data_IF_213877137020
#
_entry.id   IF_213877137020
#
_cell.length_a   1.000
_cell.length_b   1.000
_cell.length_c   1.000
_cell.angle_alpha   90.00
_cell.angle_beta   90.00
_cell.angle_gamma   90.00
#
_symmetry.space_group_name_H-M   'P 1'
#
loop_
_entity.id
_entity.type
_entity.pdbx_description
1 polymer ?
#
# COMPACT_ATOMS: atom_id res chain seq x y z
N UNK A 1 -17.04 20.42 54.40
CA UNK A 1 -16.32 20.67 53.43
C UNK A 1 -15.90 19.47 53.49
N UNK A 2 -15.89 18.60 52.67
CA UNK A 2 -15.29 17.17 52.95
C UNK A 2 -14.21 17.21 51.59
N UNK A 3 -12.95 17.26 51.90
CA UNK A 3 -12.11 17.42 51.04
C UNK A 3 -11.55 16.15 50.67
N UNK A 4 -12.16 15.65 49.40
CA UNK A 4 -11.91 14.63 48.42
C UNK A 4 -10.48 14.80 47.91
N UNK A 5 -9.67 14.77 48.17
CA UNK A 5 -7.82 14.65 47.25
C UNK A 5 -8.21 13.58 46.23
N UNK A 6 -8.42 14.00 45.27
CA UNK A 6 -8.00 13.17 44.36
C UNK A 6 -6.81 12.07 43.82
N UNK A 7 -6.83 11.48 44.38
CA UNK A 7 -5.00 11.03 44.22
C UNK A 7 -4.92 10.40 43.10
N UNK A 8 -3.70 11.20 42.07
CA UNK A 8 -3.85 11.04 41.13
C UNK A 8 -3.40 9.63 40.38
N UNK A 9 -4.23 8.96 39.56
CA UNK A 9 -3.89 7.30 39.22
C UNK A 9 -2.90 7.78 37.73
N UNK A 10 -1.88 7.25 38.74
CA UNK A 10 -0.39 7.02 38.35
C UNK A 10 -0.61 5.67 37.94
N UNK A 11 -1.07 4.80 37.48
CA UNK A 11 -1.15 3.72 36.64
C UNK A 11 0.07 4.10 35.74
N UNK A 12 1.26 3.87 35.93
CA UNK A 12 1.92 3.30 34.37
C UNK A 12 1.11 1.89 34.05
N UNK A 13 0.44 2.10 32.76
CA UNK A 13 0.10 1.10 32.07
C UNK A 13 0.54 0.00 32.36
N UNK A 14 0.94 -1.40 32.87
CA UNK A 14 1.11 -2.67 32.87
C UNK A 14 1.49 -3.15 31.49
N UNK A 15 0.57 -2.53 30.48
CA UNK A 15 0.03 -3.10 29.38
C UNK A 15 1.06 -2.13 28.08
N UNK A 16 1.31 -3.30 27.51
CA UNK A 16 2.66 -3.12 26.16
C UNK A 16 1.55 -2.16 25.04
N UNK A 17 0.11 -2.15 25.33
CA UNK A 17 -0.17 -1.80 24.52
C UNK A 17 -1.35 -0.33 25.20
N UNK A 18 -1.53 0.70 24.88
CA UNK A 18 -2.49 1.88 25.41
C UNK A 18 -2.80 2.57 23.93
N UNK A 19 -4.32 3.00 24.67
CA UNK A 19 -5.40 3.44 23.39
C UNK A 19 -5.65 4.62 24.47
N UNK A 20 -5.98 5.70 23.61
CA UNK A 20 -6.41 7.00 24.31
C UNK A 20 -7.53 7.64 23.38
N UNK A 21 -8.75 7.95 23.70
CA UNK A 21 -10.10 8.10 22.75
C UNK A 21 -10.39 9.15 23.33
N UNK A 22 -10.68 10.26 22.31
CA UNK A 22 -10.94 11.34 22.34
C UNK A 22 -12.34 11.43 23.13
N UNK A 23 -12.34 12.42 24.23
CA UNK A 23 -13.28 12.17 25.06
C UNK A 23 -13.60 11.21 26.20
N UNK A 24 -12.25 10.59 26.56
CA UNK A 24 -12.06 9.79 27.54
C UNK A 24 -10.60 9.67 28.17
N UNK A 25 -10.55 9.48 29.11
CA UNK A 25 -8.88 9.00 29.85
C UNK A 25 -8.71 7.90 28.95
N UNK A 26 -7.37 7.43 29.00
CA UNK A 26 -6.50 6.25 28.50
C UNK A 26 -7.44 5.06 29.05
N UNK A 27 -8.26 4.34 28.07
CA UNK A 27 -8.21 3.03 28.07
C UNK A 27 -8.08 2.10 28.13
N UNK A 28 -7.74 1.14 28.98
CA UNK A 28 -7.04 0.12 29.62
C UNK A 28 -8.10 -0.93 29.81
N UNK A 29 -9.33 -1.25 29.51
CA UNK A 29 -10.56 -2.04 29.71
C UNK A 29 -10.74 -3.17 28.60
N UNK A 30 -9.86 -3.50 27.46
CA UNK A 30 -9.76 -4.16 26.84
C UNK A 30 -9.33 -5.63 27.03
N UNK A 31 -9.46 -6.61 26.36
CA UNK A 31 -9.39 -7.61 26.03
C UNK A 31 -8.18 -8.28 25.10
N UNK A 32 -8.66 -7.45 23.92
CA UNK A 32 -8.15 -8.06 22.35
C UNK A 32 -8.04 -6.76 22.15
N UNK A 33 -6.43 -6.53 21.11
CA UNK A 33 -6.42 -5.12 20.67
C UNK A 33 -5.30 -6.46 19.31
N UNK A 34 -6.18 -5.49 17.66
CA UNK A 34 -5.38 -5.91 16.71
C UNK A 34 -5.23 -5.06 15.78
N UNK A 35 -4.34 -4.79 15.84
CA UNK A 35 -3.38 -3.56 14.96
C UNK A 35 -3.25 -3.85 13.24
N UNK A 36 -3.59 -3.97 12.31
CA UNK A 36 -3.26 -4.03 10.73
C UNK A 36 -2.60 -3.34 10.07
N UNK A 37 -1.78 -3.18 9.25
CA UNK A 37 -0.77 -2.36 8.68
C UNK A 37 -0.49 -3.08 7.26
N UNK A 38 -0.68 -2.72 6.14
CA UNK A 38 -1.06 -3.69 4.89
C UNK A 38 -0.26 -2.26 3.63
N UNK A 39 0.76 -3.13 2.75
CA UNK A 39 1.17 -2.23 1.50
C UNK A 39 -0.13 -2.13 0.60
N UNK A 40 -1.28 -3.59 0.51
CA UNK A 40 -1.81 -3.33 -0.23
C UNK A 40 -3.57 -2.82 -0.12
N UNK A 41 -3.23 -2.44 1.21
CA UNK A 41 -4.34 -1.35 1.81
C UNK A 41 -3.63 0.04 2.30
N UNK A 42 -4.04 0.90 1.81
CA UNK A 42 -3.51 2.24 2.16
C UNK A 42 -3.73 2.65 3.57
N UNK A 43 -5.27 2.42 4.24
CA UNK A 43 -5.83 2.63 5.91
C UNK A 43 -4.98 1.37 6.39
N UNK A 44 -3.91 1.96 7.35
CA UNK A 44 -4.26 1.00 8.86
C UNK A 44 -5.72 1.01 9.09
N UNK A 45 -5.78 0.02 9.52
CA UNK A 45 -7.15 -0.80 10.53
C UNK A 45 -6.62 -1.08 11.45
N UNK A 46 -7.72 -1.01 13.01
CA UNK A 46 -7.25 -1.20 14.36
C UNK A 46 -8.60 -1.95 14.59
N UNK A 47 -9.05 -3.17 15.66
CA UNK A 47 -9.76 -3.57 16.25
C UNK A 47 -9.77 -3.71 17.78
N UNK A 48 -10.56 -3.61 18.55
CA UNK A 48 -10.38 -3.67 19.91
C UNK A 48 -11.87 -4.41 20.39
N UNK A 49 -11.05 -5.70 21.30
CA UNK A 49 -12.65 -5.99 22.20
C UNK A 49 -12.45 -5.67 23.21
N UNK A 50 -13.42 -5.20 24.12
CA UNK A 50 -13.84 -4.64 25.65
C UNK A 50 -14.82 -4.86 26.38
N UNK A 51 -15.22 -4.84 27.05
CA UNK A 51 -16.50 -4.95 28.19
C UNK A 51 -16.83 -3.93 28.45
N UNK A 52 -18.23 -3.56 27.86
CA UNK A 52 -18.87 -2.05 28.67
C UNK A 52 -19.81 -2.06 29.72
N UNK A 53 -19.21 -1.82 30.53
CA UNK A 53 -19.73 -1.70 32.26
C UNK A 53 -21.01 -0.59 32.46
N UNK A 54 -20.60 0.59 31.48
CA UNK A 54 -21.99 1.38 31.59
C UNK A 54 -23.15 0.47 31.19
N UNK A 55 -23.34 -0.40 29.96
CA UNK A 55 -24.51 -0.94 29.06
C UNK A 55 -24.92 -2.00 30.19
N UNK A 56 -23.87 -2.78 30.45
CA UNK A 56 -24.43 -3.74 31.64
C UNK A 56 -25.04 -3.06 32.47
N UNK A 57 -24.39 -2.43 33.30
CA UNK A 57 -25.64 -2.08 34.59
C UNK A 57 -26.61 -1.02 34.16
N UNK A 58 -26.93 -0.57 32.87
CA UNK A 58 -27.85 -0.44 31.78
C UNK A 58 -29.22 -0.86 31.96
N UNK A 59 -28.51 -2.49 31.69
CA UNK A 59 -29.39 -4.06 31.32
C UNK A 59 -29.51 -4.60 32.55
N UNK A 60 -28.76 -4.54 33.44
CA UNK A 60 -29.30 -5.23 34.72
C UNK A 60 -28.93 -5.09 36.25
N UNK A 61 -29.90 -5.03 36.78
CA UNK A 61 -29.98 -4.84 38.06
C UNK A 61 -29.01 -4.73 39.35
N UNK A 62 -28.41 -5.31 38.87
CA UNK A 62 -27.40 -6.27 40.06
C UNK A 62 -25.52 -6.18 39.43
N UNK A 63 -25.67 -5.25 38.11
CA UNK A 63 -24.05 -5.69 37.38
C UNK A 63 -23.50 -4.64 38.39
N UNK A 64 -21.93 -5.10 38.69
CA UNK A 64 -21.20 -4.32 39.14
C UNK A 64 -20.37 -3.14 38.64
N UNK A 65 -19.67 -2.19 39.28
CA UNK A 65 -19.41 -1.30 38.10
C UNK A 65 -17.24 -1.30 38.33
N UNK A 66 -16.73 -1.78 37.32
CA UNK A 66 -15.63 -0.71 36.62
C UNK A 66 -15.87 0.36 36.31
N UNK A 67 -14.89 1.25 35.79
CA UNK A 67 -14.98 2.50 35.41
C UNK A 67 -16.15 2.75 33.86
N UNK A 68 -17.09 3.56 33.88
CA UNK A 68 -17.95 3.63 32.82
C UNK A 68 -17.21 4.24 31.15
N UNK A 69 -17.36 2.86 30.84
CA UNK A 69 -16.85 3.17 29.29
C UNK A 69 -17.91 3.06 28.23
N UNK A 70 -18.08 4.14 27.56
CA UNK A 70 -19.16 4.02 26.72
C UNK A 70 -18.90 4.68 25.13
N UNK A 71 -18.69 3.95 23.95
CA UNK A 71 -18.17 4.92 22.98
C UNK A 71 -19.27 4.34 21.83
N UNK A 72 -19.13 5.37 20.61
CA UNK A 72 -20.00 5.35 19.67
C UNK A 72 -18.89 5.76 18.48
N UNK A 73 -19.64 5.68 16.99
CA UNK A 73 -18.38 6.32 15.92
C UNK A 73 -18.28 7.36 15.94
N UNK A 74 -17.49 7.68 15.80
CA UNK A 74 -17.27 9.29 15.80
C UNK A 74 -15.74 9.92 16.47
N UNK A 75 -15.36 9.33 17.86
CA UNK A 75 -14.06 9.79 18.32
C UNK A 75 -12.67 9.56 17.95
N UNK A 76 -11.94 9.71 18.31
CA UNK A 76 -10.59 9.84 17.39
C UNK A 76 -9.97 8.62 18.44
N UNK A 77 -9.22 7.57 18.27
CA UNK A 77 -8.48 6.99 18.73
C UNK A 77 -6.77 6.97 18.52
N UNK A 78 -6.19 6.86 19.62
CA UNK A 78 -4.34 7.27 19.51
C UNK A 78 -3.92 5.91 20.14
N UNK A 79 -3.35 4.79 19.37
CA UNK A 79 -3.01 3.60 19.59
C UNK A 79 -1.51 3.68 19.66
N UNK A 80 -0.61 3.00 20.96
CA UNK A 80 0.67 3.40 21.30
C UNK A 80 0.86 2.16 21.55
N UNK A 81 2.17 1.23 21.15
CA UNK A 81 3.29 0.33 21.55
C UNK A 81 4.27 0.48 22.42
N UNK A 82 4.31 0.26 23.52
CA UNK A 82 5.38 0.46 24.27
C UNK A 82 5.91 1.81 24.32
N UNK A 83 4.77 2.47 24.58
CA UNK A 83 5.07 4.18 24.33
C UNK A 83 5.03 4.67 22.75
N UNK A 84 5.37 3.93 21.94
CA UNK A 84 5.86 4.34 20.37
C UNK A 84 4.22 4.57 20.46
N UNK A 85 3.91 5.58 19.67
CA UNK A 85 2.14 6.05 18.79
C UNK A 85 2.69 5.65 17.63
N UNK A 86 1.39 4.43 17.36
CA UNK A 86 1.26 3.29 15.49
C UNK A 86 0.71 3.45 15.34
N UNK A 87 -0.81 4.31 15.74
CA UNK A 87 -2.11 4.37 14.97
C UNK A 87 -2.44 5.68 15.52
N UNK A 88 -3.02 6.85 14.39
CA UNK A 88 -4.39 7.78 15.13
C UNK A 88 -5.28 7.24 14.10
N UNK A 89 -6.70 6.91 14.46
CA UNK A 89 -7.70 6.85 13.57
C UNK A 89 -9.11 7.22 14.34
N UNK A 90 -10.01 6.87 13.18
CA UNK A 90 -11.49 7.08 13.69
C UNK A 90 -12.38 5.87 14.13
N UNK A 91 -12.77 6.30 15.25
CA UNK A 91 -13.94 4.91 15.57
C UNK A 91 -14.72 5.13 14.59
N UNK A 92 -14.97 4.07 13.94
CA UNK A 92 -15.57 4.03 12.42
C UNK A 92 -17.12 3.09 12.49
N UNK A 93 -16.74 1.91 13.50
CA UNK A 93 -17.55 1.00 14.08
C UNK A 93 -17.66 0.72 15.30
N UNK A 94 -18.92 0.92 16.01
CA UNK A 94 -19.05 0.27 17.13
C UNK A 94 -20.11 -1.08 17.65
N UNK A 95 -19.76 -2.10 17.66
CA UNK A 95 -20.54 -3.44 18.06
C UNK A 95 -20.56 -3.56 19.35
N UNK A 96 -22.04 -3.44 19.62
CA UNK A 96 -22.46 -3.73 21.50
C UNK A 96 -23.16 -5.48 20.88
N UNK A 97 -22.42 -6.54 21.45
CA UNK A 97 -23.18 -7.64 21.63
C UNK A 97 -23.36 -8.40 23.51
N UNK A 98 -24.85 -8.85 23.44
CA UNK A 98 -24.90 -8.99 24.58
C UNK A 98 -25.93 -10.62 24.11
N UNK A 99 -25.85 -11.65 25.02
CA UNK A 99 -26.56 -12.67 25.36
C UNK A 99 -26.68 -13.16 26.84
N UNK A 100 -26.75 -14.20 27.04
CA UNK A 100 -27.16 -14.61 28.46
C UNK A 100 -25.80 -14.70 29.21
N UNK A 101 -24.93 -15.48 28.88
CA UNK A 101 -23.46 -14.66 29.31
C UNK A 101 -22.30 -14.32 29.12
N UNK A 102 -22.59 -13.12 28.33
CA UNK A 102 -21.37 -11.84 28.33
C UNK A 102 -22.10 -11.08 27.37
N UNK A 103 -21.41 -10.12 28.26
CA UNK A 103 -21.75 -8.59 27.56
C UNK A 103 -20.32 -7.78 27.09
N UNK A 104 -19.80 -7.58 25.63
CA UNK A 104 -19.01 -7.46 25.12
C UNK A 104 -19.40 -6.10 23.73
N UNK A 105 -18.14 -5.35 23.55
CA UNK A 105 -18.56 -4.56 23.02
C UNK A 105 -16.88 -4.57 21.69
N UNK A 106 -17.29 -4.26 20.47
CA UNK A 106 -16.44 -4.10 19.26
C UNK A 106 -16.51 -2.99 18.88
N UNK A 107 -15.42 -2.15 18.96
CA UNK A 107 -14.82 -1.35 18.27
C UNK A 107 -13.49 -1.21 17.44
N UNK A 108 -13.82 -0.89 16.22
CA UNK A 108 -12.54 -0.64 14.99
C UNK A 108 -12.85 0.46 13.90
N UNK A 109 -12.02 1.30 13.31
CA UNK A 109 -11.45 2.53 12.31
C UNK A 109 -10.64 2.08 11.87
N UNK A 110 -10.37 3.08 10.92
CA UNK A 110 -9.11 3.39 9.89
C UNK A 110 -8.51 4.78 10.44
N UNK A 111 -7.04 4.61 10.10
CA UNK A 111 -6.58 5.74 9.93
C UNK A 111 -7.13 7.20 8.95
N UNK A 112 -6.31 8.00 9.26
CA UNK A 112 -6.81 9.27 8.82
C UNK A 112 -7.29 9.14 7.02
N UNK A 113 -6.28 8.00 6.61
CA UNK A 113 -5.75 7.56 5.33
C UNK A 113 -7.13 7.28 4.40
N UNK A 114 -7.94 6.82 5.95
CA UNK A 114 -9.65 6.01 5.24
C UNK A 114 -10.36 7.07 4.48
N UNK A 115 -10.21 8.38 5.19
CA UNK A 115 -10.65 9.78 4.63
C UNK A 115 -10.52 9.92 3.09
N UNK A 116 -8.87 9.08 2.28
CA UNK A 116 -8.89 9.91 1.07
C UNK A 116 -9.40 8.49 0.23
N UNK A 117 -9.25 7.29 0.46
CA UNK A 117 -9.97 6.18 0.05
C UNK A 117 -11.83 6.96 -0.09
N UNK A 118 -12.26 6.65 0.81
CA UNK A 118 -13.89 7.27 0.81
C UNK A 118 -13.85 8.46 -0.41
N UNK A 119 -13.24 9.77 -0.09
CA UNK A 119 -13.69 10.97 -0.68
C UNK A 119 -12.82 11.03 -1.44
N UNK A 120 -13.71 12.51 -2.38
CA UNK A 120 -13.42 13.04 -3.79
C UNK A 120 -12.17 14.10 -3.64
N UNK A 121 -11.03 13.90 -4.68
CA UNK A 121 -9.37 14.13 -4.52
C UNK A 121 -9.99 15.99 -4.59
N UNK A 122 -10.90 16.63 -5.18
CA UNK A 122 -11.23 18.14 -5.95
C UNK A 122 -12.58 18.59 -5.39
N UNK A 123 -13.73 18.39 -4.89
CA UNK A 123 -14.87 18.54 -4.92
C UNK A 123 -15.76 19.71 -5.53
N UNK A 124 -14.47 21.10 -5.15
CA UNK A 124 -14.83 21.99 -5.14
C UNK A 124 -13.91 22.80 -5.64
N UNK A 125 -12.31 22.00 -6.05
CA UNK A 125 -11.42 22.66 -6.90
C UNK A 125 -10.93 22.44 -8.18
N UNK A 126 -10.01 23.19 -8.71
CA UNK A 126 -9.69 22.79 -10.07
C UNK A 126 -9.64 21.69 -10.65
N UNK A 127 -10.02 21.10 -11.45
CA UNK A 127 -10.38 20.02 -12.44
C UNK A 127 -9.00 19.16 -12.56
N UNK A 128 -7.74 20.14 -12.55
CA UNK A 128 -6.36 19.64 -13.40
C UNK A 128 -5.38 20.77 -12.31
N UNK A 129 -4.31 19.97 -12.11
CA UNK A 129 -3.02 20.67 -11.92
C UNK A 129 -2.11 20.63 -13.08
N UNK A 130 -1.22 22.19 -13.20
CA UNK A 130 -0.30 22.24 -14.18
C UNK A 130 0.89 22.42 -13.74
N UNK A 131 2.11 21.72 -14.53
CA UNK A 131 3.36 22.17 -13.90
C UNK A 131 3.55 21.61 -12.87
N UNK A 132 2.69 20.85 -12.15
CA UNK A 132 3.57 20.13 -10.17
C UNK A 132 3.89 18.90 -10.50
N UNK A 133 4.81 18.48 -9.16
CA UNK A 133 5.60 17.39 -8.82
C UNK A 133 4.52 16.92 -8.52
N UNK A 134 4.78 15.63 -8.44
CA UNK A 134 4.36 13.92 -7.81
C UNK A 134 3.87 14.44 -6.26
N UNK A 135 4.85 15.50 -5.52
CA UNK A 135 5.10 15.60 -3.74
C UNK A 135 3.72 16.77 -3.88
N UNK A 136 4.04 17.72 -4.60
CA UNK A 136 3.13 18.96 -4.38
C UNK A 136 1.98 18.53 -4.78
N UNK A 137 1.39 17.92 -5.50
CA UNK A 137 -0.08 17.36 -6.13
C UNK A 137 -0.56 16.82 -5.09
N UNK A 138 0.25 15.80 -4.18
CA UNK A 138 -0.16 14.96 -3.39
C UNK A 138 -0.33 15.94 -2.10
N UNK A 139 0.11 16.78 -1.59
CA UNK A 139 0.02 17.89 -0.53
C UNK A 139 -1.52 18.28 -1.00
N UNK A 140 -1.62 18.77 -2.16
CA UNK A 140 -2.69 19.70 -2.46
C UNK A 140 -4.05 18.94 -2.44
N UNK A 141 -3.67 17.96 -2.64
CA UNK A 141 -5.14 16.68 -2.39
C UNK A 141 -4.87 16.24 -0.73
N UNK A 142 -4.16 16.24 0.00
CA UNK A 142 -4.13 15.70 1.11
C UNK A 142 -4.68 16.82 2.42
N UNK A 143 -4.56 18.57 1.70
CA UNK A 143 -4.38 19.12 2.66
C UNK A 143 -6.07 19.65 3.23
N UNK A 144 -6.81 19.22 2.31
CA UNK A 144 -8.29 19.42 3.03
C UNK A 144 -8.45 18.16 4.16
N UNK A 145 -7.52 16.92 4.21
CA UNK A 145 -7.76 16.00 5.06
C UNK A 145 -7.09 16.38 6.06
N UNK A 146 -5.96 17.12 6.65
CA UNK A 146 -5.65 17.26 7.86
C UNK A 146 -4.25 16.23 7.90
N UNK A 147 -3.65 15.91 6.63
CA UNK A 147 -2.72 15.08 6.49
C UNK A 147 -1.17 15.37 5.92
N UNK A 148 -0.46 15.28 6.74
CA UNK A 148 0.95 16.14 6.17
C UNK A 148 1.48 14.61 5.03
N UNK A 149 2.43 15.62 4.41
CA UNK A 149 3.03 14.29 3.08
C UNK A 149 4.16 14.48 3.37
N UNK A 150 5.08 13.48 3.47
CA UNK A 150 6.68 13.35 3.55
C UNK A 150 6.99 12.48 1.50
N UNK A 151 8.17 13.26 1.60
CA UNK A 151 8.28 12.79 -0.07
C UNK A 151 9.69 12.27 0.49
N UNK A 152 10.25 10.81 0.34
CA UNK A 152 11.82 10.16 0.41
C UNK A 152 12.31 9.64 -0.18
N UNK A 153 12.19 9.68 -1.62
CA UNK A 153 12.37 9.86 -2.99
C UNK A 153 12.40 10.93 -3.73
N UNK A 154 13.00 11.06 -4.94
CA UNK A 154 13.22 11.82 -6.24
C UNK A 154 12.50 11.05 -6.71
N UNK A 155 10.87 12.03 -7.11
CA UNK A 155 9.66 11.86 -8.20
C UNK A 155 9.65 12.35 -9.59
N UNK A 156 11.41 12.97 -9.73
CA UNK A 156 11.59 13.08 -11.19
C UNK A 156 10.77 14.40 -11.60
N UNK A 157 10.48 14.65 -12.64
CA UNK A 157 10.02 16.05 -13.73
C UNK A 157 8.83 15.82 -13.23
N UNK A 158 8.23 17.54 -13.24
CA UNK A 158 7.05 17.60 -12.96
C UNK A 158 5.82 17.59 -13.89
N UNK A 159 4.86 16.86 -14.03
CA UNK A 159 3.95 16.72 -14.78
C UNK A 159 3.27 18.07 -15.56
N UNK A 160 2.90 18.26 -16.70
CA UNK A 160 2.90 19.47 -17.15
C UNK A 160 1.36 19.58 -16.75
N UNK A 161 0.78 18.55 -17.45
CA UNK A 161 -0.98 18.49 -16.92
C UNK A 161 -1.44 16.80 -16.02
N UNK A 162 -1.84 17.30 -14.62
CA UNK A 162 -2.31 15.91 -13.80
C UNK A 162 -3.86 16.09 -13.93
N UNK A 163 -4.50 15.79 -14.57
CA UNK A 163 -6.42 16.25 -14.60
C UNK A 163 -6.57 15.07 -13.61
N UNK A 164 -7.39 15.70 -12.93
CA UNK A 164 -8.51 14.97 -11.32
C UNK A 164 -9.95 14.80 -12.34
N UNK A 165 -10.16 13.45 -12.29
CA UNK A 165 -11.01 13.24 -12.52
C UNK A 165 -12.52 13.35 -12.05
N UNK A 166 -13.86 13.71 -12.15
CA UNK A 166 -14.88 14.18 -11.75
C UNK A 166 -15.20 12.83 -11.08
N UNK A 167 -15.36 12.96 -9.50
CA UNK A 167 -15.89 11.86 -8.46
C UNK A 167 -14.70 10.60 -8.41
N UNK A 168 -13.43 10.99 -8.71
CA UNK A 168 -12.55 10.37 -8.34
C UNK A 168 -11.98 10.66 -6.87
N UNK A 169 -11.36 9.31 -6.24
CA UNK A 169 -11.46 9.60 -4.74
C UNK A 169 -9.62 10.15 -4.95
N UNK A 170 -9.43 10.90 -3.72
CA UNK A 170 -8.42 11.52 -3.47
C UNK A 170 -7.19 10.03 -3.64
N UNK A 171 -7.17 9.04 -2.91
CA UNK A 171 -6.12 7.91 -3.08
C UNK A 171 -6.23 7.59 -4.89
N UNK A 172 -7.34 7.58 -5.20
CA UNK A 172 -7.29 6.79 -7.26
C UNK A 172 -6.54 8.31 -7.75
N UNK A 173 -6.45 9.25 -7.21
CA UNK A 173 -6.12 10.61 -7.77
C UNK A 173 -4.32 10.23 -7.79
N UNK A 174 -4.10 10.23 -6.07
CA UNK A 174 -2.70 10.38 -6.46
C UNK A 174 -1.89 8.96 -6.89
N UNK A 175 -2.48 8.16 -6.63
CA UNK A 175 -2.14 6.91 -7.85
C UNK A 175 -1.57 6.70 -8.81
N UNK A 176 -2.51 7.16 -9.65
CA UNK A 176 -2.60 7.84 -11.08
C UNK A 176 -1.10 8.51 -11.29
N UNK A 177 -0.74 9.12 -10.09
CA UNK A 177 0.62 10.08 -10.58
C UNK A 177 1.91 9.19 -10.29
N UNK A 178 1.12 8.65 -8.74
CA UNK A 178 2.78 7.68 -8.71
C UNK A 178 3.31 6.41 -9.17
N UNK A 179 2.22 5.79 -9.94
CA UNK A 179 2.67 4.77 -10.86
C UNK A 179 3.67 5.68 -11.78
N UNK A 180 3.37 6.51 -12.23
CA UNK A 180 3.84 7.27 -13.70
C UNK A 180 5.45 7.87 -13.18
N UNK A 181 5.05 7.54 -11.59
CA UNK A 181 6.76 7.59 -11.03
C UNK A 181 7.33 6.27 -10.43
N UNK A 182 6.63 5.63 -10.48
CA UNK A 182 6.99 4.12 -9.90
C UNK A 182 7.05 4.41 -8.22
N UNK A 183 6.44 5.42 -7.86
CA UNK A 183 6.19 6.10 -6.27
C UNK A 183 5.70 4.93 -5.48
N UNK A 184 5.94 4.27 -4.51
CA UNK A 184 4.81 3.80 -3.32
C UNK A 184 4.20 4.70 -2.69
N UNK A 185 3.24 4.90 -2.56
CA UNK A 185 2.45 5.84 -1.82
C UNK A 185 1.66 4.67 -0.59
N UNK A 186 1.83 5.08 0.17
CA UNK A 186 1.12 4.36 2.11
C UNK A 186 1.01 5.51 2.97
N UNK A 187 0.35 4.84 3.66
CA UNK A 187 -0.16 6.34 5.56
C UNK A 187 1.26 5.77 6.16
N UNK A 188 1.58 6.00 7.40
CA UNK A 188 2.06 6.16 8.11
C UNK A 188 1.49 5.82 9.47
N UNK A 189 0.35 5.25 9.24
CA UNK A 189 -1.13 4.99 10.25
C UNK A 189 -1.01 6.22 11.53
N UNK A 190 -0.72 7.33 11.89
CA UNK A 190 -0.16 8.80 12.76
C UNK A 190 -0.92 9.52 11.51
N UNK A 191 -0.84 9.91 10.53
CA UNK A 191 -1.49 11.10 10.27
C UNK A 191 -0.75 11.48 9.30
N UNK A 192 0.19 10.90 8.40
CA UNK A 192 1.17 11.08 7.49
C UNK A 192 1.25 10.42 6.21
N UNK A 193 1.20 10.82 5.00
CA UNK A 193 1.62 9.96 3.21
C UNK A 193 2.41 10.11 2.93
N UNK A 194 3.34 8.74 2.94
CA UNK A 194 4.82 8.79 2.54
C UNK A 194 4.78 8.09 1.17
N UNK A 195 5.53 8.70 0.46
CA UNK A 195 6.06 8.61 -1.03
C UNK A 195 7.46 8.16 -0.93
N UNK A 196 7.89 7.11 -1.25
CA UNK A 196 8.57 5.79 -0.91
C UNK A 196 9.16 4.94 -2.40
N UNK A 197 9.95 4.00 -1.98
CA UNK A 197 10.05 3.05 -2.71
C UNK A 197 9.80 1.65 -2.07
N UNK A 198 9.94 0.57 -2.79
CA UNK A 198 9.85 -0.91 -1.75
C UNK A 198 11.07 -1.11 -1.36
N UNK A 199 10.63 -1.86 0.00
CA UNK A 199 12.00 -1.94 0.51
C UNK A 199 13.34 -1.35 0.80
N UNK A 200 13.31 0.01 0.58
CA UNK A 200 14.40 0.96 1.56
C UNK A 200 14.47 0.62 2.79
N UNK A 201 14.38 0.09 3.54
CA UNK A 201 15.22 -0.29 4.91
C UNK A 201 14.91 -2.15 5.51
N UNK A 202 15.79 -2.02 6.40
CA UNK A 202 16.01 -3.50 6.40
C UNK A 202 15.10 -3.57 8.06
N UNK A 203 14.15 -5.15 7.95
CA UNK A 203 13.88 -5.35 9.29
C UNK A 203 14.29 -5.31 10.64
N UNK A 204 13.90 -5.51 11.59
CA UNK A 204 14.18 -5.56 12.72
C UNK A 204 15.06 -6.83 13.36
N UNK A 205 14.82 -7.64 12.56
CA UNK A 205 15.21 -9.20 12.60
C UNK A 205 15.07 -10.27 11.80
N UNK A 206 16.08 -11.17 11.19
CA UNK A 206 15.80 -12.04 10.01
C UNK A 206 14.42 -13.07 10.87
N UNK A 207 13.93 -13.45 10.08
CA UNK A 207 12.75 -14.50 10.07
C UNK A 207 13.40 -16.03 10.11
N UNK A 208 13.43 -16.91 10.95
CA UNK A 208 13.96 -18.58 10.68
C UNK A 208 13.72 -19.31 11.65
N UNK A 209 13.19 -20.62 10.65
CA UNK A 209 12.42 -21.63 11.26
C UNK A 209 13.38 -22.91 11.12
N UNK A 210 13.26 -23.56 12.37
CA UNK A 210 13.70 -23.33 13.59
C UNK A 210 14.19 -22.16 13.97
N UNK A 211 13.68 -21.38 14.96
CA UNK A 211 14.15 -19.77 15.36
C UNK A 211 12.92 -19.15 16.07
N UNK A 212 13.09 -18.01 15.35
CA UNK A 212 11.93 -16.92 15.95
C UNK A 212 10.65 -16.94 15.57
N UNK A 213 10.51 -17.86 14.75
CA UNK A 213 9.01 -18.19 13.99
C UNK A 213 8.66 -19.34 15.15
N UNK A 214 6.69 -18.79 15.36
CA UNK A 214 6.07 -19.52 16.27
C UNK A 214 4.95 -20.41 15.17
N UNK A 215 4.84 -20.34 13.96
CA UNK A 215 3.77 -20.34 13.07
C UNK A 215 4.24 -20.06 11.85
N UNK A 216 3.92 -20.87 10.67
CA UNK A 216 4.35 -20.31 9.77
C UNK A 216 3.10 -20.87 8.62
N UNK A 217 2.80 -20.48 7.36
CA UNK A 217 1.49 -21.28 6.52
C UNK A 217 2.35 -20.25 4.95
N UNK A 218 1.89 -20.99 3.75
CA UNK A 218 2.33 -20.48 2.38
C UNK A 218 1.02 -21.19 1.77
N UNK A 219 1.10 -20.19 0.91
CA UNK A 219 0.43 -21.00 -0.65
C UNK A 219 0.78 -20.63 -1.76
N UNK A 220 1.03 -21.73 -2.34
CA UNK A 220 2.09 -21.36 -3.78
C UNK A 220 0.93 -21.78 -5.06
N UNK A 221 0.72 -21.26 -5.89
CA UNK A 221 0.00 -21.50 -6.93
C UNK A 221 -0.13 -20.21 -8.27
N UNK A 222 -0.51 -21.36 -9.81
CA UNK A 222 -0.25 -21.06 -10.93
C UNK A 222 -1.74 -20.85 -11.62
N UNK A 223 -2.89 -20.59 -10.79
CA UNK A 223 -4.04 -20.27 -10.92
C UNK A 223 -4.64 -19.01 -11.94
N UNK A 224 -3.67 -17.82 -11.58
CA UNK A 224 -4.07 -16.47 -11.66
C UNK A 224 -2.35 -16.09 -12.43
N UNK A 225 -1.80 -17.21 -12.57
CA UNK A 225 -0.51 -16.91 -13.69
C UNK A 225 -0.56 -17.20 -14.99
N UNK A 226 0.32 -16.24 -15.98
CA UNK A 226 -0.28 -16.63 -17.32
C UNK A 226 1.62 -16.75 -17.63
N UNK A 227 2.19 -17.09 -19.18
CA UNK A 227 3.00 -16.85 -19.72
C UNK A 227 3.74 -15.60 -20.48
N UNK A 228 2.26 -15.10 -20.90
CA UNK A 228 2.16 -13.90 -21.48
C UNK A 228 1.47 -12.71 -20.94
N UNK A 229 1.69 -12.02 -20.69
CA UNK A 229 0.87 -10.71 -20.24
C UNK A 229 0.56 -9.47 -21.13
N UNK A 230 -0.48 -9.33 -22.10
CA UNK A 230 -0.36 -8.47 -23.13
C UNK A 230 -1.50 -7.38 -22.49
N UNK A 231 -1.01 -6.00 -22.70
CA UNK A 231 -1.96 -4.78 -23.03
C UNK A 231 -2.22 -4.48 -23.98
N UNK A 232 -3.65 -4.14 -24.72
CA UNK A 232 -3.96 -3.53 -25.35
C UNK A 232 -4.77 -2.08 -25.40
N UNK A 233 -4.28 -1.14 -26.45
CA UNK A 233 -4.87 0.14 -26.50
C UNK A 233 -5.18 0.94 -27.42
N UNK A 234 -6.04 1.61 -28.03
CA UNK A 234 -6.39 2.20 -29.09
C UNK A 234 -5.05 3.67 -28.83
N UNK A 235 -3.78 4.18 -29.34
CA UNK A 235 -3.21 4.90 -29.27
C UNK A 235 -4.10 6.13 -30.53
N UNK A 236 -4.25 7.57 -29.61
CA UNK A 236 -3.81 8.97 -30.42
C UNK A 236 -3.27 8.72 -31.30
N UNK A 237 -3.28 9.87 -32.60
CA UNK A 237 -2.74 10.09 -34.07
C UNK A 237 -1.67 9.57 -34.83
N UNK A 238 -2.28 7.77 -34.71
CA UNK A 238 -1.30 6.90 -35.28
C UNK A 238 0.39 7.04 -34.75
N UNK A 239 0.46 6.98 -33.40
CA UNK A 239 2.13 7.03 -33.15
C UNK A 239 2.33 8.26 -32.90
N UNK A 240 1.76 9.56 -33.32
CA UNK A 240 2.10 10.63 -33.78
C UNK A 240 2.78 10.78 -34.92
N UNK A 241 2.43 10.17 -35.96
CA UNK A 241 2.73 9.97 -37.20
C UNK A 241 1.65 10.80 -38.17
N UNK A 242 0.90 11.68 -37.69
CA UNK A 242 -0.12 12.07 -38.26
C UNK A 242 0.54 13.42 -38.64
N UNK A 243 0.71 13.48 -40.10
CA UNK A 243 1.44 15.04 -40.90
C UNK A 243 0.66 16.17 -40.25
N UNK A 244 1.37 17.24 -39.91
CA UNK A 244 0.68 18.70 -39.69
C UNK A 244 0.32 19.12 -41.33
N UNK A 245 -0.40 18.43 -42.18
CA UNK A 245 -0.60 18.80 -43.25
C UNK A 245 -2.37 19.32 -42.77
N UNK A 246 -2.72 20.38 -42.56
CA UNK A 246 -4.31 20.38 -42.88
C UNK A 246 -4.34 20.39 -44.36
N UNK A 247 -5.20 19.78 -44.84
CA UNK A 247 -6.21 20.17 -46.05
C UNK A 247 -6.25 21.47 -46.55
N UNK A 248 -5.26 21.81 -47.18
CA UNK A 248 -6.19 23.78 -47.56
C UNK A 248 -7.30 23.23 -48.16
N UNK A 249 -8.29 24.05 -47.28
CA UNK A 249 -9.62 24.17 -47.92
C UNK A 249 -9.72 25.92 -48.00
N UNK A 250 -9.88 25.97 -49.51
CA UNK A 250 -9.96 27.28 -50.04
C UNK A 250 -11.18 28.11 -49.76
N UNK A 251 -11.30 28.76 -49.59
CA UNK A 251 -13.17 29.28 -49.05
C UNK A 251 -13.80 29.61 -50.27
N UNK A 252 -13.91 28.50 -51.28
CA UNK A 252 -14.48 28.72 -52.15
C UNK A 252 -14.43 27.59 -53.14
N UNK A 253 -13.77 26.79 -52.62
CA UNK A 253 -13.30 25.47 -53.78
C UNK A 253 -14.54 24.68 -53.79
N UNK A 254 -15.30 24.37 -54.78
CA UNK A 254 -16.75 23.54 -55.12
C UNK A 254 -16.31 22.24 -55.03
N UNK A 255 -16.90 21.39 -54.33
CA UNK A 255 -17.30 19.44 -54.07
C UNK A 255 -16.78 19.35 -55.65
N UNK A 256 -15.47 18.52 -55.18
CA UNK A 256 -15.20 17.76 -56.97
C UNK A 256 -16.50 16.75 -56.71
N UNK A 257 -17.13 16.92 -58.72
CA UNK A 257 -17.72 16.14 -59.17
C UNK A 257 -17.45 14.85 -59.19
N UNK A 258 -19.09 13.78 -58.51
CA UNK A 258 -18.64 11.68 -58.56
C UNK A 258 -17.56 11.70 -59.85
N UNK A 259 -18.22 12.16 -60.55
CA UNK A 259 -17.42 11.53 -62.18
C UNK A 259 -15.97 11.91 -62.78
N UNK A 260 -15.07 12.92 -61.43
CA UNK A 260 -13.88 13.85 -61.54
C UNK A 260 -13.15 13.04 -60.06
N UNK A 261 -14.19 12.38 -59.36
CA UNK A 261 -13.25 11.68 -58.13
C UNK A 261 -12.40 10.55 -58.88
N UNK A 262 -11.15 10.65 -58.77
CA UNK A 262 -9.60 9.68 -59.09
C UNK A 262 -9.59 9.03 -57.59
N UNK A 263 -10.53 7.15 -57.70
CA UNK A 263 -9.37 6.56 -57.22
C UNK A 263 -8.13 7.34 -56.13
N UNK A 264 -8.38 7.04 -54.91
CA UNK A 264 -6.47 7.44 -54.26
C UNK A 264 -6.12 6.30 -54.52
N UNK A 265 -4.69 6.65 -54.21
CA UNK A 265 -3.64 5.09 -54.74
C UNK A 265 -3.82 3.81 -52.82
N UNK A 266 -4.59 4.37 -52.26
CA UNK A 266 -4.95 3.22 -51.37
C UNK A 266 -4.04 3.94 -50.00
N UNK A 267 -2.81 4.75 -50.50
CA UNK A 267 -2.63 5.37 -49.08
C UNK A 267 -2.91 6.29 -48.06
N UNK A 268 -4.24 6.86 -48.24
CA UNK A 268 -5.32 7.36 -47.10
C UNK A 268 -5.78 6.01 -46.87
N UNK A 269 -6.32 5.04 -47.56
CA UNK A 269 -7.09 4.22 -46.11
C UNK A 269 -5.92 3.14 -45.56
N UNK A 270 -4.63 3.21 -46.41
CA UNK A 270 -3.80 2.40 -45.74
C UNK A 270 -3.32 3.84 -44.52
N UNK A 271 -3.11 4.99 -44.49
CA UNK A 271 -2.88 5.87 -43.12
C UNK A 271 -3.96 5.69 -42.12
N UNK A 272 -5.06 5.69 -42.66
CA UNK A 272 -6.54 5.30 -41.65
C UNK A 272 -6.46 4.06 -41.50
N UNK A 273 -6.46 3.33 -41.67
CA UNK A 273 -6.16 1.62 -41.30
C UNK A 273 -4.93 1.51 -40.42
N UNK A 274 -3.91 2.40 -40.32
CA UNK A 274 -3.12 2.90 -39.14
C UNK A 274 -3.89 3.18 -37.73
N UNK A 275 -5.16 2.48 -37.37
CA UNK A 275 -5.62 2.55 -36.01
C UNK A 275 -4.77 2.04 -35.04
N UNK A 276 -3.87 3.08 -34.28
CA UNK A 276 -2.55 2.41 -33.60
C UNK A 276 -3.14 1.43 -32.56
N UNK A 277 -3.22 0.22 -32.68
CA UNK A 277 -3.28 -0.61 -31.70
C UNK A 277 -1.87 -0.77 -31.48
N UNK A 278 -1.97 0.07 -29.84
CA UNK A 278 -0.82 0.10 -29.29
C UNK A 278 -1.01 -1.05 -28.49
N UNK A 279 0.40 -1.82 -27.81
CA UNK A 279 0.46 -3.22 -27.53
C UNK A 279 1.63 -3.68 -26.83
N UNK A 280 1.46 -3.53 -25.44
CA UNK A 280 3.07 -3.93 -24.79
C UNK A 280 2.56 -5.47 -24.03
N UNK A 281 3.97 -5.95 -23.85
CA UNK A 281 3.53 -7.55 -23.91
C UNK A 281 4.42 -7.50 -22.39
N UNK A 282 4.68 -8.57 -21.49
CA UNK A 282 5.81 -8.58 -20.54
C UNK A 282 5.24 -10.36 -19.98
N UNK A 283 6.54 -11.17 -20.05
CA UNK A 283 6.84 -12.46 -20.00
C UNK A 283 7.20 -12.96 -18.64
N UNK A 284 6.42 -14.06 -18.10
CA UNK A 284 6.73 -14.77 -17.09
C UNK A 284 7.28 -16.40 -17.53
N UNK A 285 8.76 -16.13 -17.01
CA UNK A 285 9.95 -17.01 -17.40
C UNK A 285 9.12 -18.21 -16.41
N UNK A 286 8.36 -18.36 -15.14
CA UNK A 286 8.00 -19.44 -14.55
C UNK A 286 6.94 -20.31 -15.16
N UNK A 287 6.44 -19.72 -15.96
CA UNK A 287 4.86 -20.53 -16.61
C UNK A 287 5.64 -21.07 -18.26
N UNK A 288 6.13 -22.33 -17.75
CA UNK A 288 6.31 -22.82 -19.14
C UNK A 288 4.94 -23.09 -20.10
N UNK A 289 4.01 -23.54 -20.03
CA UNK A 289 2.77 -23.84 -20.53
C UNK A 289 2.31 -22.43 -21.18
N UNK A 290 1.65 -22.40 -22.28
CA UNK A 290 1.34 -21.34 -23.10
C UNK A 290 -0.46 -20.94 -22.58
N UNK A 291 -0.28 -20.29 -21.52
CA UNK A 291 -1.35 -19.39 -21.10
C UNK A 291 -1.18 -18.06 -20.54
N UNK A 292 -2.21 -17.22 -21.93
CA UNK A 292 -1.78 -16.08 -22.48
C UNK A 292 -2.87 -14.92 -21.87
N UNK A 293 -3.10 -13.81 -21.15
CA UNK A 293 -4.01 -13.14 -21.18
C UNK A 293 -3.77 -11.60 -21.78
N UNK A 294 -4.93 -10.63 -22.28
CA UNK A 294 -4.83 -9.69 -22.78
C UNK A 294 -5.94 -8.79 -21.82
N UNK A 295 -5.36 -7.75 -21.64
CA UNK A 295 -5.80 -6.31 -20.97
C UNK A 295 -5.98 -5.77 -21.73
N UNK A 296 -7.60 -4.78 -21.57
CA UNK A 296 -7.39 -3.37 -22.33
C UNK A 296 -6.99 -2.00 -21.68
N UNK A 297 -6.39 -1.48 -22.03
CA UNK A 297 -5.67 0.26 -21.93
C UNK A 297 -6.85 1.02 -20.86
N UNK A 298 -6.92 0.70 -19.62
CA UNK A 298 -8.10 2.21 -19.18
C UNK A 298 -7.81 3.58 -20.00
N UNK A 299 -6.93 3.94 -20.20
CA UNK A 299 -6.36 5.09 -20.51
C UNK A 299 -5.64 5.15 -21.95
N UNK A 300 -5.49 6.38 -22.35
CA UNK A 300 -4.76 6.55 -23.87
C UNK A 300 -3.48 6.23 -23.39
N UNK A 301 -3.20 4.58 -24.01
CA UNK A 301 -1.65 4.47 -24.09
C UNK A 301 -0.85 4.83 -25.34
N UNK A 302 0.60 4.34 -24.83
CA UNK A 302 1.52 4.27 -25.87
C UNK A 302 2.36 3.03 -25.48
N UNK A 303 3.17 2.35 -26.86
CA UNK A 303 3.74 1.43 -26.26
C UNK A 303 4.53 1.10 -24.91
N UNK A 304 5.31 2.30 -24.21
CA UNK A 304 5.78 2.10 -23.61
C UNK A 304 4.84 2.42 -21.95
N UNK A 305 3.90 2.75 -22.20
CA UNK A 305 3.16 2.87 -20.82
C UNK A 305 2.07 1.55 -20.69
N UNK A 306 1.70 0.51 -21.84
CA UNK A 306 1.09 -0.39 -21.88
C UNK A 306 2.47 -1.30 -21.74
N UNK A 307 3.37 -1.67 -21.84
CA UNK A 307 4.23 -2.32 -21.85
C UNK A 307 4.71 -2.45 -20.00
N UNK A 308 4.96 -1.27 -19.22
CA UNK A 308 5.09 -0.94 -18.04
C UNK A 308 3.92 -1.18 -17.24
N UNK A 309 2.13 -1.72 -18.09
CA UNK A 309 1.04 -1.90 -17.15
C UNK A 309 1.19 -3.47 -17.28
N UNK A 310 1.88 -3.64 -18.55
CA UNK A 310 1.63 -5.36 -18.75
C UNK A 310 2.71 -6.02 -17.68
N UNK A 311 3.91 -5.65 -17.14
CA UNK A 311 5.13 -5.63 -16.49
C UNK A 311 4.44 -5.63 -15.09
N UNK A 312 3.92 -4.79 -14.81
CA UNK A 312 3.03 -4.14 -13.27
C UNK A 312 2.02 -5.57 -13.24
N UNK A 313 1.09 -5.40 -14.37
CA UNK A 313 0.00 -6.86 -14.19
C UNK A 313 0.99 -8.44 -13.90
N UNK A 314 1.84 -8.34 -14.57
CA UNK A 314 2.61 -9.50 -14.17
C UNK A 314 3.26 -9.84 -13.11
N UNK A 315 3.93 -8.79 -12.50
CA UNK A 315 4.76 -8.42 -11.15
C UNK A 315 3.68 -9.03 -10.15
N UNK A 316 2.38 -8.37 -10.42
CA UNK A 316 1.16 -8.40 -9.08
C UNK A 316 0.82 -9.96 -9.11
N UNK A 317 0.89 -10.49 -10.44
CA UNK A 317 0.09 -11.90 -10.37
C UNK A 317 1.18 -13.01 -10.00
N UNK A 318 2.48 -12.90 -9.98
CA UNK A 318 3.57 -13.74 -10.06
C UNK A 318 4.35 -13.70 -8.48
N UNK A 319 3.54 -12.06 -7.34
CA UNK A 319 3.93 -12.03 -6.16
C UNK A 319 2.14 -12.81 -4.82
N UNK A 320 1.24 -12.53 -6.22
CA UNK A 320 0.15 -13.31 -4.84
C UNK A 320 0.18 -14.69 -5.49
N UNK A 321 0.81 -14.97 -6.21
CA UNK A 321 1.01 -16.53 -6.42
C UNK A 321 2.19 -17.47 -5.01
N UNK A 322 2.46 -16.18 -4.20
CA UNK A 322 3.25 -17.05 -3.20
C UNK A 322 3.26 -15.67 -1.97
N UNK A 323 2.80 -15.85 -1.09
CA UNK A 323 2.45 -15.24 -0.23
C UNK A 323 2.67 -15.80 1.24
N UNK A 324 3.72 -15.99 1.91
CA UNK A 324 4.06 -16.36 3.32
C UNK A 324 3.53 -15.91 4.18
N UNK A 325 2.86 -16.63 5.50
CA UNK A 325 2.56 -16.13 6.37
C UNK A 325 3.09 -16.75 7.96
N UNK A 326 4.17 -15.76 8.38
CA UNK A 326 4.37 -16.02 9.68
C UNK A 326 4.07 -15.19 10.81
N UNK A 327 3.69 -16.11 11.85
CA UNK A 327 3.56 -15.83 13.30
C UNK A 327 4.97 -15.61 14.24
N UNK A 328 5.20 -14.78 14.70
CA UNK A 328 6.41 -14.08 15.95
C UNK A 328 5.85 -13.90 16.93
N UNK A 329 7.04 -14.34 18.49
CA UNK A 329 6.22 -14.27 19.48
C UNK A 329 5.92 -12.90 20.40
N UNK A 330 6.66 -11.35 18.93
CA UNK A 330 6.70 -9.73 19.64
C UNK A 330 6.20 -9.05 18.87
N UNK A 331 5.76 -7.84 19.05
CA UNK A 331 5.66 -6.74 18.41
C UNK A 331 7.48 -5.99 18.01
N UNK A 332 8.43 -6.42 18.80
CA UNK A 332 9.91 -5.87 18.29
C UNK A 332 10.69 -6.48 18.16
N UNK A 333 11.52 -6.68 17.50
CA UNK A 333 12.62 -7.64 17.54
C UNK A 333 13.98 -6.90 17.23
N UNK A 334 14.64 -7.55 17.08
CA UNK A 334 16.42 -7.04 16.95
C UNK A 334 17.24 -6.52 18.20
N UNK A 335 18.62 -6.18 18.06
CA UNK A 335 19.26 -5.47 18.83
C UNK A 335 18.74 -3.72 19.03
N UNK A 336 17.80 -3.59 18.09
CA UNK A 336 17.23 -1.80 18.24
C UNK A 336 16.40 -2.03 19.02
N UNK A 337 15.57 -3.42 19.45
CA UNK A 337 14.19 -3.35 19.56
C UNK A 337 12.75 -2.42 19.26
N UNK A 338 13.65 -2.60 17.95
CA UNK A 338 12.07 -2.13 17.20
C UNK A 338 11.01 -2.57 16.77
N UNK A 339 9.61 -2.02 16.22
CA UNK A 339 8.54 -2.59 16.11
C UNK A 339 8.94 -3.04 14.49
N UNK A 340 8.11 -4.13 14.20
CA UNK A 340 8.10 -5.12 12.63
C UNK A 340 7.54 -3.95 12.23
N UNK A 341 7.53 -3.69 10.62
CA UNK A 341 6.91 -2.81 9.80
C UNK A 341 6.70 -3.20 8.50
N UNK A 342 5.97 -2.29 7.68
CA UNK A 342 5.30 -2.91 6.77
C UNK A 342 6.60 -2.49 5.70
N UNK A 343 6.96 -2.49 4.46
CA UNK A 343 7.98 -1.95 3.80
C UNK A 343 9.28 -1.98 3.85
N UNK A 344 9.57 -2.87 4.88
CA UNK A 344 11.06 -3.52 5.27
C UNK A 344 11.15 -4.61 4.61
N UNK A 345 12.56 -5.13 4.06
CA UNK A 345 13.04 -5.96 3.62
C UNK A 345 13.82 -6.96 4.67
N UNK A 346 13.34 -8.27 4.89
CA UNK A 346 13.57 -9.62 5.34
C UNK A 346 14.41 -10.27 5.26
N UNK A 347 14.90 -10.97 5.78
CA UNK A 347 15.58 -12.26 5.34
C UNK A 347 15.28 -13.07 6.07
N UNK A 348 14.13 -14.00 5.29
CA UNK A 348 13.29 -15.40 5.37
C UNK A 348 14.23 -16.28 5.18
N UNK A 349 13.74 -17.60 5.95
CA UNK A 349 14.92 -18.84 6.11
C UNK A 349 13.56 -19.89 6.64
N UNK A 350 12.85 -20.47 6.01
CA UNK A 350 11.98 -21.74 6.55
C UNK A 350 12.05 -22.73 5.80
N UNK A 351 12.79 -24.15 6.42
CA UNK A 351 13.24 -25.24 5.23
C UNK A 351 11.66 -25.87 5.75
N UNK A 352 10.84 -25.96 6.30
CA UNK A 352 9.79 -26.59 5.46
C UNK A 352 8.35 -25.85 4.58
N UNK A 353 8.96 -24.58 4.43
CA UNK A 353 8.21 -23.70 2.81
C UNK A 353 9.22 -23.62 1.80
N UNK A 354 10.21 -24.17 2.01
CA UNK A 354 11.79 -24.19 1.35
C UNK A 354 11.84 -23.15 0.24
N UNK A 355 12.05 -21.91 1.43
CA UNK A 355 12.48 -20.42 1.05
C UNK A 355 13.42 -20.22 2.16
N UNK A 356 14.55 -19.51 1.37
CA UNK A 356 15.68 -19.29 1.65
C UNK A 356 16.19 -17.65 1.03
N UNK A 357 15.85 -16.64 1.02
CA UNK A 357 15.96 -15.22 0.28
C UNK A 357 15.40 -14.13 1.13
N UNK A 358 15.50 -13.07 0.73
CA UNK A 358 15.06 -11.84 1.51
C UNK A 358 13.42 -11.49 0.80
N UNK A 359 12.80 -11.24 1.42
CA UNK A 359 11.63 -11.06 1.18
C UNK A 359 10.99 -9.96 1.64
N UNK A 360 10.04 -9.01 1.07
CA UNK A 360 9.04 -7.80 1.40
C UNK A 360 8.14 -8.32 2.75
N UNK A 361 8.42 -7.60 3.53
CA UNK A 361 6.73 -7.20 4.81
C UNK A 361 5.57 -6.56 4.01
N UNK A 362 4.49 -7.42 3.34
CA UNK A 362 3.27 -6.75 3.08
C UNK A 362 3.10 -6.52 3.84
N UNK A 363 2.60 -7.02 4.58
CA UNK A 363 1.68 -6.95 6.18
C UNK A 363 1.79 -7.16 7.63
N UNK A 364 1.41 -6.88 8.45
CA UNK A 364 1.95 -6.96 9.73
C UNK A 364 0.35 -6.44 10.69
N UNK A 365 0.38 -7.72 11.37
CA UNK A 365 -0.65 -7.89 12.16
C UNK A 365 -0.61 -7.91 13.73
N UNK A 366 -0.66 -7.01 14.65
CA UNK A 366 0.08 -7.19 15.83
C UNK A 366 -1.43 -7.57 16.57
N UNK A 367 -1.05 -8.55 17.25
CA UNK A 367 -2.31 -8.95 17.99
C UNK A 367 -2.19 -9.07 19.71
N UNK A 368 -2.68 -8.29 20.39
CA UNK A 368 -2.50 -8.49 22.16
C UNK A 368 -3.76 -9.39 22.68
N UNK A 369 -4.03 -9.92 22.87
CA UNK A 369 -5.17 -11.02 23.52
C UNK A 369 -4.52 -12.00 25.02
N UNK A 370 -4.62 -12.89 25.38
CA UNK A 370 -3.96 -14.06 26.08
C UNK A 370 -2.71 -14.18 25.72
N UNK A 371 -2.00 -13.74 25.04
CA UNK A 371 -0.85 -13.81 23.81
C UNK A 371 -0.31 -12.45 23.13
N UNK A 372 0.71 -12.00 23.30
CA UNK A 372 1.29 -11.27 22.05
C UNK A 372 1.59 -12.19 21.11
N UNK A 373 1.40 -11.52 19.74
CA UNK A 373 1.61 -11.96 18.76
C UNK A 373 2.00 -10.91 17.29
N UNK A 374 2.73 -11.17 16.50
CA UNK A 374 3.18 -10.44 15.23
C UNK A 374 2.86 -11.54 14.44
N UNK A 375 1.62 -11.19 13.40
CA UNK A 375 1.61 -12.05 12.00
C UNK A 375 2.10 -11.28 11.20
N UNK A 376 2.96 -11.59 10.39
CA UNK A 376 3.68 -11.03 9.29
C UNK A 376 3.60 -11.68 8.07
N UNK A 377 2.80 -11.12 7.20
CA UNK A 377 2.65 -11.48 5.45
C UNK A 377 3.92 -11.23 4.73
N UNK A 378 4.37 -12.06 3.89
CA UNK A 378 5.86 -11.72 3.52
C UNK A 378 5.69 -11.57 1.68
N UNK A 379 6.00 -10.72 0.65
CA UNK A 379 5.85 -11.36 -0.43
C UNK A 379 7.27 -11.08 -0.91
N UNK A 380 7.03 -11.08 -2.74
CA UNK A 380 8.55 -11.00 -3.09
C UNK A 380 8.41 -9.62 -3.49
N UNK A 381 9.73 -8.94 -3.23
CA UNK A 381 10.09 -7.42 -3.31
C UNK A 381 10.14 -7.03 -4.60
N UNK A 382 9.87 -8.22 -5.47
CA UNK A 382 10.24 -7.26 -6.90
C UNK A 382 8.12 -6.97 -7.53
N UNK A 383 7.25 -7.17 -6.72
CA UNK A 383 6.09 -7.18 -6.74
C UNK A 383 5.45 -5.44 -6.64
N UNK A 384 6.89 -4.68 -6.31
CA UNK A 384 6.37 -3.28 -5.84
C UNK A 384 7.14 -2.67 -7.01
N UNK A 385 8.16 -2.74 -7.10
CA UNK A 385 9.89 -2.44 -8.07
C UNK A 385 9.73 -2.38 -9.57
N UNK A 386 10.04 -1.73 -10.17
CA UNK A 386 10.59 -1.37 -11.42
C UNK A 386 11.70 -2.46 -11.82
N UNK A 387 12.48 -2.87 -10.81
CA UNK A 387 13.92 -4.07 -11.24
C UNK A 387 13.41 -4.79 -11.71
N UNK A 388 14.92 -5.48 -12.79
CA UNK A 388 14.22 -6.68 -13.34
C UNK A 388 14.16 -7.84 -12.56
N UNK A 389 12.86 -8.34 -13.01
CA UNK A 389 12.33 -9.80 -12.25
C UNK A 389 13.44 -10.87 -11.63
N UNK A 390 14.10 -11.37 -13.12
CA UNK A 390 15.19 -12.45 -13.40
C UNK A 390 14.90 -13.45 -11.76
N UNK A 391 16.07 -13.71 -11.47
CA UNK A 391 16.30 -15.03 -10.75
C UNK A 391 16.30 -14.06 -8.91
N UNK A 392 15.44 -13.60 -9.02
CA UNK A 392 14.81 -12.45 -7.79
C UNK A 392 14.36 -13.73 -7.04
N UNK A 393 13.27 -14.62 -7.12
CA UNK A 393 12.56 -15.27 -6.43
C UNK A 393 13.40 -17.07 -6.54
N UNK A 394 15.35 -17.08 -6.81
CA UNK A 394 15.44 -17.88 -6.94
C UNK A 394 15.94 -18.32 -5.27
N UNK A 395 15.89 -19.36 -4.34
CA UNK A 395 16.52 -19.54 -3.21
C UNK A 395 17.78 -19.89 -3.16
N UNK A 396 18.61 -19.49 -1.75
CA UNK A 396 19.84 -19.43 -1.74
C UNK A 396 20.24 -20.84 -1.27
N UNK A 397 21.07 -21.08 -1.67
CA UNK A 397 21.42 -23.03 -0.91
C UNK A 397 21.79 -22.74 0.37
N UNK A 398 20.71 -23.61 1.01
CA UNK A 398 20.65 -24.34 2.15
C UNK A 398 22.30 -23.31 3.27
N UNK A 399 23.29 -23.86 3.14
CA UNK A 399 24.13 -23.24 3.60
C UNK A 399 24.71 -21.83 3.82
N UNK A 400 24.47 -21.28 2.48
CA UNK A 400 24.55 -19.87 2.67
C UNK A 400 23.75 -18.65 3.33
N UNK A 401 22.50 -19.41 3.31
CA UNK A 401 21.58 -18.28 4.00
C UNK A 401 21.76 -18.42 5.66
N UNK A 402 22.51 -19.61 6.11
CA UNK A 402 22.76 -19.11 7.69
C UNK A 402 24.09 -18.49 8.21
N UNK A 403 25.04 -18.57 7.34
CA UNK A 403 26.13 -17.61 7.04
C UNK A 403 26.18 -16.40 7.10
N UNK A 404 25.10 -15.37 6.38
CA UNK A 404 24.52 -14.19 6.80
C UNK A 404 23.72 -13.85 7.54
N UNK A 405 22.83 -14.32 8.71
CA UNK A 405 22.31 -14.33 9.26
C UNK A 405 23.44 -14.02 10.67
N UNK A 406 24.50 -14.86 10.28
CA UNK A 406 25.57 -14.89 11.44
C UNK A 406 26.17 -13.45 11.04
N UNK A 407 26.58 -13.38 9.82
CA UNK A 407 27.39 -12.19 10.17
C UNK A 407 26.87 -10.60 10.09
N UNK A 408 25.73 -10.02 10.38
CA UNK A 408 24.80 -9.07 10.66
C UNK A 408 25.29 -8.68 12.15
N UNK A 409 26.03 -9.55 12.87
CA UNK A 409 27.01 -8.48 14.76
C UNK A 409 28.00 -8.14 14.16
N UNK A 410 28.63 -7.50 12.68
CA UNK A 410 29.64 -6.28 12.74
C UNK A 410 29.15 -5.17 12.56
N UNK A 411 29.22 -4.04 12.75
CA UNK A 411 28.82 -2.59 11.92
C UNK A 411 29.80 -2.60 11.50
N UNK A 412 28.49 -2.31 10.02
CA UNK A 412 29.84 -1.83 8.62
C UNK A 412 30.24 -0.36 8.47
N UNK A 413 31.30 -0.24 8.23
CA UNK A 413 31.96 1.00 7.96
C UNK A 413 31.00 2.00 7.23
N UNK A 414 31.27 3.73 7.31
CA UNK A 414 30.41 4.44 7.15
C UNK A 414 30.92 4.46 5.32
N UNK A 415 29.63 4.78 4.01
CA UNK A 415 29.52 4.68 3.15
C UNK A 415 30.75 5.87 2.55
N UNK A 416 31.23 5.58 1.34
CA UNK A 416 32.05 6.78 0.81
C UNK A 416 30.61 7.35 -0.07
N UNK A 417 30.93 9.01 -0.11
CA UNK A 417 30.28 9.70 -0.98
C UNK A 417 30.73 9.49 -2.10
N UNK A 418 29.47 8.78 -3.20
CA UNK A 418 29.29 8.94 -4.19
C UNK A 418 29.85 10.35 -5.31
N UNK A 419 30.31 10.04 -6.01
CA UNK A 419 31.28 10.87 -6.85
C UNK A 419 30.04 11.53 -8.02
N UNK A 420 29.35 12.91 -7.86
CA UNK A 420 28.64 13.53 -9.34
C UNK A 420 28.66 13.45 -10.30
N UNK A 421 30.43 13.64 -10.65
CA UNK A 421 30.76 14.01 -11.75
C UNK A 421 30.70 13.14 -12.99
N UNK A 422 29.44 13.03 -13.67
CA UNK A 422 29.42 12.32 -15.11
C UNK A 422 27.68 12.52 -14.98
N UNK A 423 27.26 13.60 -15.73
CA UNK A 423 25.99 14.02 -16.56
C UNK A 423 26.67 15.41 -17.08
N UNK A 424 27.77 14.87 -18.23
CA UNK A 424 27.32 16.34 -19.39
C UNK A 424 27.97 15.39 -21.04
N UNK A 425 26.82 14.98 -21.52
CA UNK A 425 26.28 14.79 -22.68
C UNK A 425 24.97 14.69 -23.19
#
# INVERSE_FOLDING_TARGET
MSVFSAIPSTREPTRRVSIEIEGHDTFDEFVAVEITRDLKDFAGNFQVTARDAGRSMATFDFASPPPIFSVRPGPTARISIDGELVMVAKIERVRPEIDEERAEITFSGRDKGGNMVDCAAAPRGPGEFRNVKLEDAVRRIAEPFGIEVVCEIDTGRSFGRYPLELAETALSAIEKGARQRHALVMSDGTGKVILTRTGGRRAPAALTLPGNIKASSAEFSHENRYSETIVRGQGEKAGGKRADRNAAFGLGDDPVPPEDRRPGTGEATERERAGTAVEGTAIDEEIEDYRPIVFLAKTQADDISAADEADFRMRQRRAESEEPIVTVRDFRAGPENRLWRVNEIVSYSDAFQQIHRDMLISRTVMRYDEEIATEITLSSPEAFDPKPVGSRRTDMKEGAARSRSAKSRKPKAPAKPLDTTANAL
#
